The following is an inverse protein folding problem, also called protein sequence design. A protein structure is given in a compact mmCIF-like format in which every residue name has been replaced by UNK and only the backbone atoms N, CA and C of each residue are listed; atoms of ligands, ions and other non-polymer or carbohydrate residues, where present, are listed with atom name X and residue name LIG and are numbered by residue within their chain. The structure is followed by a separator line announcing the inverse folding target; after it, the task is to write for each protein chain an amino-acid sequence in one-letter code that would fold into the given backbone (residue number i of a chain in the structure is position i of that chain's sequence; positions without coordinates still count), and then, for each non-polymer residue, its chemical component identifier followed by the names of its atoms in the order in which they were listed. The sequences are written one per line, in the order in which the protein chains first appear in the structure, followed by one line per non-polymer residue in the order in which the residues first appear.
data_IF_181591931502
#
_entry.id   IF_181591931502
#
_cell.length_a   1.000
_cell.length_b   1.000
_cell.length_c   1.000
_cell.angle_alpha   90.00
_cell.angle_beta   90.00
_cell.angle_gamma   90.00
#
_symmetry.space_group_name_H-M   'P 1'
#
loop_
_entity.id
_entity.type
_entity.pdbx_description
1 polymer ?
#
# COMPACT_ATOMS: atom_id res chain seq x y z
N UNK A 1 -15.99 -4.01 -34.58
CA UNK A 1 -16.59 -4.82 -33.65
C UNK A 1 -18.40 -4.28 -32.81
N UNK A 2 -19.05 -4.51 -34.15
CA UNK A 2 -20.23 -3.95 -33.61
C UNK A 2 -21.24 -5.09 -33.04
N UNK A 3 -21.75 -5.62 -31.79
CA UNK A 3 -22.49 -6.46 -31.40
C UNK A 3 -21.66 -6.95 -30.20
N UNK A 4 -21.22 -6.51 -29.31
CA UNK A 4 -21.03 -7.21 -27.88
C UNK A 4 -21.31 -5.96 -27.48
N UNK A 5 -22.12 -6.45 -26.05
CA UNK A 5 -22.55 -5.64 -25.11
C UNK A 5 -21.82 -5.68 -23.78
N UNK A 6 -20.56 -4.86 -23.59
CA UNK A 6 -19.45 -4.69 -23.13
C UNK A 6 -19.73 -3.49 -22.33
N UNK A 7 -19.41 -3.65 -20.63
CA UNK A 7 -19.13 -2.48 -19.83
C UNK A 7 -17.67 -2.55 -19.16
N UNK A 8 -16.98 -1.84 -19.47
CA UNK A 8 -15.16 -2.06 -19.00
C UNK A 8 -15.40 -0.85 -17.38
N UNK A 9 -14.59 -1.79 -16.65
CA UNK A 9 -14.84 -1.18 -15.14
C UNK A 9 -13.52 -0.54 -15.00
N UNK A 10 -12.93 0.92 -14.90
CA UNK A 10 -11.94 1.92 -14.56
C UNK A 10 -12.03 1.85 -13.19
N UNK A 11 -11.28 1.34 -11.89
CA UNK A 11 -11.11 2.07 -10.68
C UNK A 11 -9.89 2.77 -10.25
N UNK A 12 -10.74 3.95 -10.60
CA UNK A 12 -9.37 5.63 -10.55
C UNK A 12 -9.26 5.62 -8.91
N UNK A 13 -8.22 5.90 -8.69
CA UNK A 13 -7.70 6.00 -7.16
C UNK A 13 -6.52 7.46 -7.47
N UNK A 14 -6.59 8.43 -7.18
CA UNK A 14 -5.88 9.24 -7.36
C UNK A 14 -4.31 9.13 -7.15
N UNK A 15 -3.35 9.89 -7.56
CA UNK A 15 -2.21 9.24 -8.48
C UNK A 15 -1.40 9.10 -7.77
N UNK A 16 -1.14 9.90 -5.91
CA UNK A 16 -0.20 9.63 -4.76
C UNK A 16 -0.46 8.43 -4.32
N UNK A 17 -1.40 8.16 -3.94
CA UNK A 17 -2.34 7.45 -3.23
C UNK A 17 -2.30 5.70 -3.84
N UNK A 18 -2.49 5.89 -5.43
CA UNK A 18 -1.88 4.98 -6.10
C UNK A 18 -0.20 4.56 -5.96
N UNK A 19 0.63 5.71 -5.76
CA UNK A 19 2.05 5.69 -5.75
C UNK A 19 2.50 5.10 -4.63
N UNK A 20 2.05 5.53 -3.30
CA UNK A 20 1.80 5.15 -2.22
C UNK A 20 1.84 3.39 -1.77
N UNK A 21 0.60 3.47 -2.60
CA UNK A 21 0.06 1.99 -2.30
C UNK A 21 1.26 1.34 -3.31
N UNK A 22 1.41 1.26 -4.67
CA UNK A 22 2.46 0.40 -5.04
C UNK A 22 4.20 0.64 -4.61
N UNK A 23 4.04 1.20 -3.52
CA UNK A 23 5.54 1.24 -3.60
C UNK A 23 5.15 0.51 -1.81
N UNK A 24 4.11 0.41 -0.85
CA UNK A 24 3.73 -0.54 0.02
C UNK A 24 4.11 -1.92 -0.16
N UNK A 25 3.25 -2.06 -1.53
CA UNK A 25 2.71 -3.82 -2.31
C UNK A 25 4.02 -4.04 -2.39
N UNK A 26 4.76 -3.15 -3.18
CA UNK A 26 6.28 -3.85 -3.57
C UNK A 26 7.33 -3.93 -2.50
N UNK A 27 7.41 -3.45 -1.15
CA UNK A 27 7.55 -3.89 0.02
C UNK A 27 6.73 -4.98 1.22
N UNK A 28 5.96 -5.67 0.32
CA UNK A 28 5.26 -6.80 1.00
C UNK A 28 6.28 -7.70 1.19
N UNK A 29 7.15 -8.46 1.75
CA UNK A 29 7.54 -9.38 2.20
C UNK A 29 6.99 -11.27 1.50
N UNK A 30 5.71 -11.08 1.51
CA UNK A 30 4.56 -11.95 1.12
C UNK A 30 4.70 -12.10 -0.03
N UNK A 31 5.56 -11.60 -1.01
CA UNK A 31 5.10 -11.61 -2.68
C UNK A 31 6.02 -11.55 -3.30
N UNK A 32 7.62 -11.93 -2.53
CA UNK A 32 8.44 -11.62 -3.03
C UNK A 32 9.31 -12.73 -2.98
N UNK A 33 9.94 -13.77 -3.33
CA UNK A 33 11.48 -14.85 -3.55
C UNK A 33 12.68 -13.99 -2.91
N UNK A 34 12.31 -12.52 -3.50
CA UNK A 34 13.41 -11.54 -3.74
C UNK A 34 13.55 -10.13 -2.96
N UNK A 35 12.72 -9.48 -2.69
CA UNK A 35 12.44 -8.51 -1.53
C UNK A 35 13.61 -8.80 0.09
N UNK A 36 14.93 -8.40 -0.60
CA UNK A 36 15.71 -8.76 0.41
C UNK A 36 15.53 -7.62 1.79
N UNK A 37 14.92 -6.40 1.23
CA UNK A 37 15.27 -5.39 2.15
C UNK A 37 13.62 -4.34 1.69
N UNK A 38 13.31 -3.47 2.72
CA UNK A 38 12.41 -2.66 2.56
C UNK A 38 13.13 -1.11 1.71
N UNK A 39 12.57 -0.87 0.58
CA UNK A 39 13.15 0.66 0.74
C UNK A 39 12.49 1.59 0.94
N UNK A 40 13.22 2.80 1.09
CA UNK A 40 12.66 3.67 1.78
C UNK A 40 11.39 4.44 0.23
N UNK A 41 10.51 4.97 1.07
CA UNK A 41 9.84 5.93 -0.42
C UNK A 41 10.33 6.78 -1.57
N UNK A 42 11.20 7.48 -0.38
CA UNK A 42 12.48 8.26 -1.45
C UNK A 42 13.14 7.20 -2.56
N UNK A 43 13.73 6.53 -1.46
CA UNK A 43 14.92 4.95 -2.78
C UNK A 43 14.00 5.33 -4.03
N UNK A 44 12.80 4.69 -3.65
CA UNK A 44 11.28 4.06 -4.97
C UNK A 44 10.81 4.89 -5.35
N UNK A 45 10.74 6.57 -5.52
CA UNK A 45 10.17 7.50 -6.00
C UNK A 45 11.45 7.88 -7.06
N UNK A 46 13.19 8.09 -6.76
CA UNK A 46 13.83 7.96 -7.39
C UNK A 46 14.13 7.23 -8.11
N UNK A 47 14.15 5.76 -7.54
CA UNK A 47 14.19 4.49 -8.86
C UNK A 47 13.48 4.39 -10.12
N UNK A 48 11.98 5.03 -9.59
CA UNK A 48 11.29 5.16 -10.57
C UNK A 48 10.75 6.56 -11.04
N UNK A 49 11.32 7.11 -10.78
CA UNK A 49 11.35 8.82 -11.25
C UNK A 49 11.38 9.03 -13.00
N UNK A 50 12.39 8.15 -13.21
CA UNK A 50 13.10 8.54 -15.08
C UNK A 50 11.20 7.53 -15.98
N UNK A 51 10.52 6.82 -15.06
CA UNK A 51 9.20 6.22 -15.34
C UNK A 51 7.98 6.42 -14.74
N UNK A 52 7.64 7.65 -13.79
CA UNK A 52 6.34 8.13 -13.41
C UNK A 52 5.61 8.69 -14.48
N UNK A 53 5.80 9.50 -15.05
CA UNK A 53 4.94 9.29 -16.12
C UNK A 53 4.51 8.60 -16.98
N UNK A 54 5.28 7.50 -17.05
CA UNK A 54 4.75 6.27 -17.63
C UNK A 54 3.44 5.37 -16.85
N UNK A 55 3.81 5.37 -15.58
CA UNK A 55 3.34 4.37 -14.58
C UNK A 55 1.58 5.18 -14.24
N UNK A 56 1.58 6.53 -14.23
CA UNK A 56 0.43 7.22 -14.21
C UNK A 56 -0.21 7.69 -15.07
N UNK A 57 -0.73 7.56 -16.07
CA UNK A 57 -1.36 7.97 -17.13
C UNK A 57 -2.69 7.43 -16.96
N UNK A 58 -4.01 7.43 -15.86
CA UNK A 58 -4.96 7.12 -15.77
C UNK A 58 -6.29 7.12 -17.29
N UNK A 59 -5.51 8.33 -17.85
CA UNK A 59 -5.88 9.42 -19.33
C UNK A 59 -5.92 7.95 -20.20
N UNK A 60 -4.84 7.55 -20.46
CA UNK A 60 -4.21 7.14 -22.01
C UNK A 60 -4.58 5.29 -21.78
N UNK A 61 -4.46 4.75 -20.38
CA UNK A 61 -4.97 3.67 -19.88
C UNK A 61 -6.80 3.34 -20.69
N UNK A 62 -7.06 4.52 -20.26
CA UNK A 62 -8.71 4.65 -20.17
C UNK A 62 -9.41 4.99 -21.56
N UNK A 63 -8.03 5.55 -22.50
CA UNK A 63 -8.34 5.92 -24.26
C UNK A 63 -8.11 5.02 -24.39
N UNK A 64 -7.30 3.95 -24.02
CA UNK A 64 -7.06 2.62 -24.97
C UNK A 64 -8.38 1.93 -25.60
N UNK A 65 -9.05 1.60 -24.08
CA UNK A 65 -10.33 0.95 -24.31
C UNK A 65 -11.47 2.01 -24.67
N UNK A 66 -11.74 3.49 -24.74
CA UNK A 66 -12.57 4.15 -24.87
C UNK A 66 -12.47 4.08 -26.89
N UNK A 67 -11.49 3.92 -27.32
CA UNK A 67 -11.38 4.06 -28.96
C UNK A 67 -11.87 2.75 -29.14
N UNK A 68 -11.08 1.96 -28.72
CA UNK A 68 -11.73 0.67 -29.15
C UNK A 68 -13.47 -0.02 -29.06
N UNK A 69 -13.86 0.67 -27.51
CA UNK A 69 -15.84 -0.01 -27.48
C UNK A 69 -16.65 0.96 -27.47
N UNK A 70 -16.11 2.86 -27.48
CA UNK A 70 -16.44 3.43 -27.13
C UNK A 70 -16.41 3.65 -25.85
N UNK A 71 -16.88 5.04 -25.65
CA UNK A 71 -17.04 6.24 -24.09
C UNK A 71 -18.04 5.74 -23.35
N UNK A 72 -18.94 4.96 -24.01
CA UNK A 72 -20.49 5.10 -23.57
C UNK A 72 -20.27 3.34 -22.85
N UNK A 73 -19.20 2.51 -22.84
CA UNK A 73 -18.72 1.55 -22.44
C UNK A 73 -18.61 1.45 -21.40
N UNK A 74 -17.42 2.65 -21.04
CA UNK A 74 -16.38 3.08 -19.94
C UNK A 74 -17.21 3.41 -18.81
N UNK A 75 -17.16 2.62 -17.41
CA UNK A 75 -17.51 3.27 -16.03
C UNK A 75 -15.84 3.32 -15.26
N UNK A 76 -15.70 4.10 -14.89
CA UNK A 76 -14.45 4.43 -14.21
C UNK A 76 -15.42 5.15 -12.56
N UNK A 77 -14.54 4.42 -11.49
CA UNK A 77 -15.53 4.36 -10.42
C UNK A 77 -13.88 5.08 -9.61
N UNK A 78 -14.67 6.54 -9.01
CA UNK A 78 -13.98 7.53 -8.15
C UNK A 78 -13.63 6.60 -6.57
N UNK A 79 -12.23 6.18 -6.67
CA UNK A 79 -12.86 5.25 -4.79
C UNK A 79 -12.90 5.95 -4.08
N UNK A 80 -12.42 7.54 -3.80
CA UNK A 80 -12.56 8.41 -2.80
C UNK A 80 -13.99 8.80 -2.84
N UNK A 81 -14.92 8.97 -3.89
CA UNK A 81 -15.91 9.49 -4.33
C UNK A 81 -16.88 7.99 -3.69
N UNK A 82 -16.56 7.29 -4.26
CA UNK A 82 -17.14 6.08 -3.48
C UNK A 82 -17.55 6.02 -1.37
N UNK A 83 -16.11 6.04 -1.62
CA UNK A 83 -16.07 6.30 0.07
C UNK A 83 -17.04 7.69 0.55
N UNK A 84 -16.80 8.55 -0.04
CA UNK A 84 -17.22 9.78 0.68
C UNK A 84 -18.64 9.81 0.69
N UNK A 85 -19.30 9.12 -0.46
CA UNK A 85 -20.51 8.44 -0.29
C UNK A 85 -21.41 7.50 0.33
N UNK A 86 -20.23 7.08 1.42
CA UNK A 86 -20.31 5.69 1.70
C UNK A 86 -20.67 4.50 0.86
N UNK A 87 -20.44 4.36 0.16
CA UNK A 87 -20.40 3.37 -0.36
C UNK A 87 -19.37 2.29 -0.69
N UNK A 88 -19.91 0.86 -0.18
CA UNK A 88 -19.09 -0.23 -0.47
C UNK A 88 -18.72 -0.26 -2.10
N UNK A 89 -17.02 -1.06 -2.17
CA UNK A 89 -16.80 -0.38 -3.85
C UNK A 89 -17.46 -1.92 -4.80
N UNK A 90 -17.99 -2.92 -4.00
CA UNK A 90 -17.78 -4.32 -4.37
C UNK A 90 -19.60 -4.41 -4.78
N UNK A 91 -20.31 -3.14 -3.77
CA UNK A 91 -21.72 -2.86 -3.89
C UNK A 91 -21.82 -1.81 -5.34
N UNK A 92 -20.83 -1.03 -5.56
CA UNK A 92 -21.00 0.05 -6.98
C UNK A 92 -20.57 -0.97 -7.89
N UNK A 93 -19.41 -2.31 -7.99
CA UNK A 93 -19.10 -2.65 -9.24
C UNK A 93 -20.20 -4.14 -9.33
N UNK A 94 -21.02 -4.71 -8.35
CA UNK A 94 -22.26 -5.80 -8.56
C UNK A 94 -23.25 -5.28 -8.56
N UNK A 95 -23.80 -4.86 -7.75
CA UNK A 95 -25.45 -3.94 -8.09
C UNK A 95 -25.31 -2.82 -9.40
N UNK A 96 -24.32 -1.89 -9.11
CA UNK A 96 -24.67 -0.46 -9.59
C UNK A 96 -23.91 -0.85 -11.13
N UNK A 97 -23.13 -1.31 -11.35
CA UNK A 97 -22.54 -1.57 -12.62
C UNK A 97 -23.48 -2.82 -13.01
N UNK A 98 -23.11 -3.68 -12.37
CA UNK A 98 -23.21 -5.38 -12.85
C UNK A 98 -24.76 -6.02 -13.27
N UNK A 99 -25.60 -4.75 -12.14
CA UNK A 99 -26.87 -5.19 -11.89
C UNK A 99 -27.37 -6.23 -11.01
N UNK A 100 -26.52 -6.97 -10.49
CA UNK A 100 -26.68 -8.52 -9.98
C UNK A 100 -26.52 -8.43 -8.19
N UNK A 101 -26.82 -9.10 -7.64
CA UNK A 101 -26.58 -9.26 -6.09
C UNK A 101 -27.11 -7.70 -5.15
N UNK A 102 -28.34 -6.64 -5.62
CA UNK A 102 -28.21 -5.52 -5.13
C UNK A 102 -29.12 -5.20 -3.53
N UNK A 103 -29.78 -6.44 -3.62
CA UNK A 103 -30.76 -6.65 -2.37
C UNK A 103 -29.85 -7.43 -1.41
N UNK A 104 -28.57 -8.02 -1.65
CA UNK A 104 -27.59 -7.45 -0.67
C UNK A 104 -27.50 -6.20 0.03
N UNK A 105 -28.15 -5.97 1.09
CA UNK A 105 -27.29 -4.99 1.90
C UNK A 105 -25.77 -5.64 2.28
N UNK A 106 -24.96 -5.46 1.91
CA UNK A 106 -23.30 -5.66 2.37
C UNK A 106 -23.90 -4.60 3.38
N UNK A 107 -24.14 -5.10 4.87
CA UNK A 107 -24.32 -4.61 5.80
C UNK A 107 -23.40 -3.29 6.62
N UNK A 108 -23.81 -2.17 5.78
CA UNK A 108 -23.73 -0.76 6.13
C UNK A 108 -23.73 -0.54 7.89
N UNK A 109 -22.34 -1.24 8.35
CA UNK A 109 -22.42 -0.67 9.62
C UNK A 109 -23.53 -1.06 10.52
N UNK A 110 -24.28 -1.86 10.55
CA UNK A 110 -24.49 -2.11 11.84
C UNK A 110 -23.89 -2.14 13.43
N UNK A 111 -24.14 -1.35 13.99
CA UNK A 111 -23.54 -1.34 15.51
C UNK A 111 -23.48 -2.39 16.03
N UNK A 112 -22.65 -3.14 15.92
CA UNK A 112 -22.81 -4.89 16.74
C UNK A 112 -21.71 -4.77 17.51
N UNK A 113 -21.81 -4.87 18.84
CA UNK A 113 -20.54 -4.89 20.01
C UNK A 113 -19.64 -6.13 19.55
N UNK A 114 -18.84 -5.37 19.57
CA UNK A 114 -17.38 -7.07 19.69
C UNK A 114 -17.74 -8.46 19.90
N UNK A 115 -17.29 -8.71 18.50
CA UNK A 115 -16.86 -9.90 18.51
C UNK A 115 -15.27 -9.50 18.19
N UNK A 116 -13.75 -10.30 18.36
CA UNK A 116 -12.64 -9.92 18.55
C UNK A 116 -11.98 -10.18 17.22
N UNK A 117 -12.77 -10.17 16.04
CA UNK A 117 -12.37 -11.04 14.83
C UNK A 117 -12.18 -9.80 13.91
N UNK A 118 -11.25 -9.58 12.46
CA UNK A 118 -11.87 -8.96 11.47
C UNK A 118 -12.92 -7.79 11.00
N UNK A 119 -13.03 -6.82 12.26
CA UNK A 119 -12.76 -5.16 12.04
C UNK A 119 -11.66 -5.00 11.17
N UNK A 120 -10.96 -6.09 10.22
CA UNK A 120 -9.71 -5.23 9.18
C UNK A 120 -10.42 -4.11 9.23
N UNK A 121 -10.20 -2.88 9.34
CA UNK A 121 -10.29 -1.65 8.95
C UNK A 121 -8.92 -1.62 7.49
N UNK A 122 -9.58 -1.03 6.71
CA UNK A 122 -8.81 -1.11 5.37
C UNK A 122 -7.38 -0.40 5.82
N UNK A 123 -7.06 -0.07 7.22
CA UNK A 123 -6.03 0.49 7.69
C UNK A 123 -4.73 0.01 6.25
N UNK A 124 -3.83 1.23 5.99
CA UNK A 124 -2.88 0.98 5.09
C UNK A 124 -1.58 -0.28 6.08
N UNK A 125 -1.80 -1.13 5.26
CA UNK A 125 -0.78 -2.36 5.77
C UNK A 125 0.41 -1.13 6.33
N UNK A 126 0.63 -1.35 7.85
CA UNK A 126 2.10 -0.62 8.22
C UNK A 126 3.54 -0.98 7.65
N UNK A 127 4.20 -0.36 6.91
CA UNK A 127 5.42 -0.90 6.19
C UNK A 127 6.71 -0.96 7.93
N UNK A 128 6.09 -0.59 9.05
CA UNK A 128 7.37 -0.41 9.99
C UNK A 128 8.20 -1.95 10.65
N UNK A 129 7.19 -2.80 10.52
CA UNK A 129 7.66 -3.99 10.57
C UNK A 129 8.65 -4.81 9.70
N UNK A 130 8.26 -4.37 8.23
CA UNK A 130 9.25 -4.56 6.97
C UNK A 130 10.14 -4.00 7.07
N UNK A 131 10.38 -2.37 7.54
CA UNK A 131 11.55 -1.89 7.97
C UNK A 131 12.52 -2.02 9.18
N UNK A 132 11.97 -2.19 10.26
CA UNK A 132 13.03 -3.21 11.34
C UNK A 132 13.02 -4.19 10.71
N UNK A 133 12.70 -5.07 10.54
CA UNK A 133 13.33 -6.22 9.58
C UNK A 133 14.33 -6.00 8.77
N UNK A 134 13.99 -5.12 7.81
CA UNK A 134 15.35 -4.70 7.22
C UNK A 134 16.79 -4.61 7.88
N UNK A 135 16.64 -3.60 9.03
CA UNK A 135 17.70 -3.32 9.49
C UNK A 135 18.34 -4.90 10.80
N UNK A 136 17.26 -5.53 10.92
CA UNK A 136 17.80 -6.74 11.47
C UNK A 136 18.10 -7.80 10.37
N UNK A 137 17.84 -8.24 9.50
CA UNK A 137 18.39 -8.79 8.32
C UNK A 137 20.04 -8.15 7.83
N UNK A 138 20.06 -6.42 7.79
CA UNK A 138 21.39 -6.09 7.60
C UNK A 138 22.31 -6.13 8.55
N UNK A 139 21.73 -6.25 10.27
CA UNK A 139 22.70 -6.56 10.99
C UNK A 139 23.25 -8.57 10.77
N UNK A 140 22.18 -9.31 10.91
CA UNK A 140 22.51 -10.22 10.81
C UNK A 140 23.36 -10.70 9.67
N UNK A 141 23.31 -10.47 8.34
CA UNK A 141 24.45 -10.28 7.12
C UNK A 141 25.53 -9.75 7.40
N UNK A 142 25.92 -9.01 9.20
CA UNK A 142 27.29 -8.67 9.22
C UNK A 142 27.82 -9.11 9.81
N UNK A 143 26.82 -10.40 10.68
CA UNK A 143 27.73 -10.76 11.70
C UNK A 143 28.58 -12.52 11.36
N UNK A 144 29.10 -13.00 12.32
CA UNK A 144 30.28 -13.95 11.32
C UNK A 144 31.03 -13.62 10.32
N UNK A 145 31.56 -12.96 10.28
CA UNK A 145 31.83 -12.30 8.73
C UNK A 145 31.51 -12.15 7.68
N UNK A 146 30.30 -12.07 7.79
CA UNK A 146 29.88 -12.15 6.75
C UNK A 146 28.89 -13.55 6.19
N UNK A 147 29.22 -14.54 7.13
CA UNK A 147 28.62 -15.94 6.78
C UNK A 147 26.90 -16.53 7.32
N UNK A 148 26.69 -15.34 8.38
CA UNK A 148 25.67 -15.30 8.79
C UNK A 148 24.26 -15.72 7.64
N UNK A 149 23.03 -16.07 7.79
CA UNK A 149 22.05 -16.00 7.11
C UNK A 149 20.96 -16.66 7.64
N UNK A 150 19.42 -16.09 7.19
CA UNK A 150 18.21 -16.96 7.45
C UNK A 150 18.37 -18.44 6.81
N UNK A 151 18.07 -19.15 8.22
CA UNK A 151 18.23 -20.68 6.98
C UNK A 151 16.73 -21.06 6.70
N UNK A 152 16.47 -21.46 5.77
CA UNK A 152 14.95 -21.22 4.86
C UNK A 152 14.19 -19.92 4.32
N UNK A 153 12.97 -20.10 5.08
CA UNK A 153 12.41 -19.14 4.32
C UNK A 153 12.28 -17.68 4.95
N UNK A 154 12.86 -16.42 4.04
CA UNK A 154 13.09 -15.54 4.69
C UNK A 154 11.55 -15.15 5.20
N UNK A 155 10.62 -15.12 4.57
CA UNK A 155 9.29 -14.85 4.96
C UNK A 155 8.24 -15.48 6.29
N UNK A 156 8.83 -16.70 6.48
CA UNK A 156 8.62 -17.38 7.66
C UNK A 156 9.64 -16.78 9.19
N UNK A 157 10.50 -16.41 9.07
CA UNK A 157 11.33 -15.69 9.93
C UNK A 157 10.52 -14.23 10.05
N UNK A 158 10.15 -13.04 9.24
CA UNK A 158 9.82 -12.55 9.11
C UNK A 158 8.49 -12.25 9.40
N UNK A 159 7.20 -13.62 9.42
CA UNK A 159 6.52 -13.88 9.97
C UNK A 159 6.67 -13.63 11.39
N UNK A 160 7.28 -14.13 11.81
CA UNK A 160 8.05 -14.62 13.44
C UNK A 160 8.42 -13.15 14.30
N UNK A 161 9.22 -12.67 13.58
CA UNK A 161 9.65 -11.61 13.65
C UNK A 161 8.62 -10.13 13.97
N UNK A 162 7.55 -10.12 12.76
CA UNK A 162 6.75 -9.32 12.84
C UNK A 162 5.86 -9.66 13.97
N UNK A 163 5.50 -10.88 14.33
CA UNK A 163 4.94 -11.11 15.75
C UNK A 163 5.28 -10.70 16.59
N UNK A 164 6.83 -11.01 17.26
CA UNK A 164 7.53 -10.30 18.13
C UNK A 164 7.48 -8.77 18.09
N UNK A 165 7.93 -8.60 16.98
CA UNK A 165 7.67 -6.72 17.34
C UNK A 165 6.73 -6.37 17.55
N UNK A 166 5.59 -7.22 17.24
CA UNK A 166 3.93 -6.72 17.65
C UNK A 166 3.91 -6.86 19.41
N UNK A 167 4.35 -7.84 19.80
CA UNK A 167 4.40 -7.72 21.42
C UNK A 167 5.32 -7.33 21.99
N UNK A 168 6.24 -6.79 21.43
CA UNK A 168 7.10 -5.21 22.23
C UNK A 168 6.87 -4.70 21.87
N UNK A 169 5.92 -3.94 21.19
CA UNK A 169 5.29 -2.48 21.05
C UNK A 169 4.15 -2.36 21.82
N UNK A 170 3.94 -3.52 22.70
CA UNK A 170 2.51 -3.65 23.62
C UNK A 170 3.64 -2.86 24.61
N UNK A 171 4.57 -3.09 25.30
CA UNK A 171 5.35 -2.44 26.19
C UNK A 171 6.29 -1.43 26.21
N UNK A 172 7.02 -1.16 25.02
CA UNK A 172 7.70 -0.03 24.49
C UNK A 172 7.03 0.93 23.09
N UNK A 173 7.34 2.20 23.25
CA UNK A 173 7.39 3.08 22.58
C UNK A 173 8.02 2.67 21.11
N UNK A 174 6.53 2.58 19.52
CA UNK A 174 7.47 2.32 18.11
C UNK A 174 8.60 3.09 18.11
N UNK A 175 9.68 2.74 17.05
CA UNK A 175 11.09 3.43 16.63
C UNK A 175 10.34 4.80 16.09
N UNK A 176 11.32 5.71 16.44
CA UNK A 176 11.11 7.29 15.91
C UNK A 176 11.04 7.07 14.12
N UNK A 177 10.05 7.58 13.68
CA UNK A 177 9.91 7.76 12.48
C UNK A 177 9.58 9.09 11.81
N UNK A 178 9.92 9.29 10.39
CA UNK A 178 9.82 10.30 9.91
C UNK A 178 8.93 10.24 8.87
N UNK A 179 8.34 11.83 9.10
CA UNK A 179 7.02 12.22 7.98
C UNK A 179 7.15 12.79 7.15
N UNK A 180 7.00 12.40 5.51
CA UNK A 180 7.40 12.90 4.35
C UNK A 180 5.99 13.24 3.76
N UNK A 181 6.04 14.76 3.47
CA UNK A 181 5.21 15.59 2.76
C UNK A 181 5.16 15.05 1.23
N UNK A 182 4.73 14.86 0.07
CA UNK A 182 3.99 14.82 -1.01
C UNK A 182 4.09 16.26 -1.76
N UNK A 183 4.19 17.29 -1.06
CA UNK A 183 3.70 18.44 -1.80
C UNK A 183 4.21 18.63 -3.06
N UNK A 184 5.32 17.82 -3.47
CA UNK A 184 6.31 18.29 -4.78
C UNK A 184 5.31 17.71 -6.04
N UNK A 185 4.82 16.87 -5.43
CA UNK A 185 4.06 16.06 -6.59
C UNK A 185 2.45 15.89 -6.41
N UNK A 186 1.76 17.15 -5.69
CA UNK A 186 1.08 17.45 -5.53
C UNK A 186 0.11 18.31 -7.10
N UNK A 187 0.59 18.95 -7.23
CA UNK A 187 0.69 20.00 -8.83
C UNK A 187 0.41 18.56 -10.19
N UNK A 188 1.31 17.84 -10.12
CA UNK A 188 1.07 16.81 -10.70
C UNK A 188 -0.06 15.95 -10.75
N UNK A 189 -0.64 15.18 -9.60
CA UNK A 189 -1.77 14.32 -9.01
C UNK A 189 -3.01 15.27 -9.63
N UNK A 190 -3.07 16.67 -9.13
CA UNK A 190 -4.26 17.52 -9.56
C UNK A 190 -4.42 17.68 -11.31
N UNK A 191 -2.85 17.53 -11.88
CA UNK A 191 -3.33 17.80 -13.16
C UNK A 191 -3.52 16.61 -14.09
N UNK A 192 -3.03 15.56 -12.85
CA UNK A 192 -4.07 13.91 -13.90
C UNK A 192 -5.68 13.92 -13.65
N UNK A 193 -6.01 14.19 -12.23
CA UNK A 193 -7.34 14.28 -11.70
C UNK A 193 -7.93 15.31 -12.88
N UNK A 194 -7.76 16.49 -13.09
CA UNK A 194 -8.46 17.00 -13.97
C UNK A 194 -8.36 16.80 -15.37
N UNK A 195 -7.15 16.17 -15.64
CA UNK A 195 -7.35 15.75 -17.03
C UNK A 195 -8.38 14.71 -17.48
N UNK A 196 -8.52 13.32 -16.41
CA UNK A 196 -9.21 12.56 -16.11
C UNK A 196 -10.52 12.67 -16.40
N UNK A 197 -10.87 14.25 -15.26
CA UNK A 197 -12.24 14.07 -15.16
C UNK A 197 -12.84 15.26 -16.82
N UNK A 198 -11.96 16.29 -17.01
CA UNK A 198 -12.61 16.93 -18.29
C UNK A 198 -12.10 16.10 -19.37
N UNK A 199 -11.70 15.05 -19.45
CA UNK A 199 -12.40 13.97 -21.02
C UNK A 199 -12.99 12.61 -20.45
N UNK A 200 -13.64 12.62 -19.11
CA UNK A 200 -14.25 11.02 -19.11
C UNK A 200 -15.16 11.63 -17.62
N UNK A 201 -15.22 12.79 -17.81
CA UNK A 201 -15.96 13.59 -16.25
C UNK A 201 -17.37 12.72 -16.42
N UNK A 202 -18.33 12.25 -17.55
CA UNK A 202 -19.64 11.89 -17.34
C UNK A 202 -19.84 10.48 -16.96
N UNK A 203 -18.32 9.48 -17.62
CA UNK A 203 -18.23 8.24 -17.22
C UNK A 203 -17.97 7.92 -15.66
N UNK A 204 -17.49 9.02 -14.57
CA UNK A 204 -16.99 8.24 -13.14
C UNK A 204 -18.07 8.33 -12.55
N UNK A 205 -18.65 7.71 -12.21
CA UNK A 205 -19.29 6.95 -11.22
C UNK A 205 -18.74 7.27 -9.51
N UNK A 206 -19.44 8.63 -8.87
CA UNK A 206 -19.26 9.17 -7.85
C UNK A 206 -18.37 10.42 -7.77
N UNK A 207 -18.60 11.02 -8.87
CA UNK A 207 -17.40 11.55 -8.90
C UNK A 207 -17.09 13.36 -7.96
N UNK A 208 -15.91 12.76 -7.26
CA UNK A 208 -15.94 14.04 -6.26
C UNK A 208 -14.98 14.31 -6.05
N UNK A 209 -14.33 15.43 -6.51
CA UNK A 209 -13.26 16.17 -6.96
C UNK A 209 -12.67 16.97 -5.93
N UNK A 210 -13.56 17.66 -4.76
CA UNK A 210 -12.76 17.79 -3.58
C UNK A 210 -12.33 16.89 -2.67
N UNK A 211 -12.93 15.99 -2.50
CA UNK A 211 -12.65 14.92 -1.49
C UNK A 211 -10.71 14.66 -2.27
N UNK A 212 -11.03 14.28 -3.37
CA UNK A 212 -9.62 13.62 -4.05
C UNK A 212 -8.68 15.02 -4.03
N UNK A 213 -8.87 16.37 -4.15
CA UNK A 213 -7.94 16.89 -3.53
C UNK A 213 -7.40 17.36 -2.33
N UNK A 214 -8.72 17.06 -1.19
CA UNK A 214 -8.19 17.16 0.17
C UNK A 214 -7.51 15.69 0.27
N UNK A 215 -7.57 14.45 -0.75
CA UNK A 215 -6.45 13.66 -0.47
C UNK A 215 -5.21 13.53 -0.54
N UNK A 216 -5.33 14.32 -2.12
CA UNK A 216 -3.71 15.20 -2.23
C UNK A 216 -3.02 15.46 -1.26
N UNK A 217 -3.61 16.61 -0.30
CA UNK A 217 -2.99 18.05 -0.21
C UNK A 217 -2.46 17.70 0.99
N UNK A 218 -3.14 16.78 1.93
CA UNK A 218 -2.83 16.17 3.32
C UNK A 218 -2.37 14.43 2.93
N UNK A 219 -1.80 14.18 1.68
CA UNK A 219 -0.50 12.57 1.62
C UNK A 219 0.84 13.15 2.46
N UNK A 220 0.76 11.68 2.90
CA UNK A 220 1.96 12.04 3.52
C UNK A 220 2.41 10.16 3.83
N UNK A 221 3.84 10.30 3.58
CA UNK A 221 4.49 8.76 3.85
C UNK A 221 5.35 8.71 5.11
N UNK A 222 5.01 7.65 6.29
CA UNK A 222 5.39 7.65 7.53
C UNK A 222 6.50 6.07 7.58
N UNK A 223 7.49 6.84 7.90
CA UNK A 223 8.67 5.98 7.58
C UNK A 223 9.75 5.50 8.74
N UNK A 224 10.15 5.01 9.26
CA UNK A 224 11.19 4.66 10.18
C UNK A 224 12.74 5.93 10.05
N UNK A 225 13.04 6.63 11.00
CA UNK A 225 14.25 7.74 11.06
C UNK A 225 15.33 6.29 10.77
N UNK A 226 15.98 6.49 9.69
CA UNK A 226 17.12 5.41 9.81
C UNK A 226 18.29 5.78 10.65
N UNK A 227 18.27 6.90 10.50
CA UNK A 227 19.38 7.85 11.70
C UNK A 227 19.53 7.98 12.97
N UNK A 228 18.17 7.87 13.45
CA UNK A 228 17.98 7.78 14.47
C UNK A 228 17.67 6.41 15.25
N UNK A 229 16.89 5.52 14.17
CA UNK A 229 17.27 4.10 14.66
C UNK A 229 18.40 3.61 15.11
N UNK A 230 19.34 3.88 13.78
CA UNK A 230 20.82 3.46 14.38
C UNK A 230 21.58 3.81 15.47
N UNK A 231 21.32 5.03 16.14
CA UNK A 231 21.67 5.06 17.52
C UNK A 231 21.12 4.88 18.42
N UNK A 232 19.64 4.54 17.93
CA UNK A 232 19.00 3.93 19.50
C UNK A 232 19.22 2.57 20.14
N UNK A 233 20.08 3.08 21.53
CA UNK A 233 20.56 1.52 21.99
C UNK A 233 19.51 0.80 22.61
N UNK A 234 18.21 0.87 22.78
CA UNK A 234 17.03 0.24 23.09
C UNK A 234 16.55 -0.80 21.64
N UNK A 235 16.59 -0.05 20.37
CA UNK A 235 16.48 -1.04 19.51
C UNK A 235 17.41 -1.43 18.89
N UNK A 236 18.75 -1.50 19.44
CA UNK A 236 19.84 -2.05 18.89
C UNK A 236 20.03 -3.15 19.78
N UNK A 237 20.10 -3.50 21.28
CA UNK A 237 19.35 -4.26 21.99
C UNK A 237 18.51 -5.40 21.84
N UNK A 238 17.36 -5.00 21.00
CA UNK A 238 15.98 -6.22 20.92
C UNK A 238 16.40 -6.81 19.69
N UNK A 239 16.92 -5.86 18.57
CA UNK A 239 17.30 -6.70 17.66
C UNK A 239 18.55 -8.05 17.82
N UNK A 240 19.63 -7.18 18.94
CA UNK A 240 20.37 -8.50 19.23
C UNK A 240 20.14 -9.54 20.06
N UNK A 241 18.94 -8.86 20.78
CA UNK A 241 18.29 -10.19 21.49
C UNK A 241 17.37 -10.95 20.96
N UNK A 242 16.66 -10.45 19.25
CA UNK A 242 16.16 -11.22 18.45
C UNK A 242 17.07 -12.52 17.71
N UNK A 243 18.16 -11.68 17.77
CA UNK A 243 19.27 -12.61 16.86
C UNK A 243 20.04 -13.53 17.60
N UNK A 244 19.97 -13.41 18.93
CA UNK A 244 20.44 -14.56 19.68
C UNK A 244 19.44 -15.48 19.94
N UNK A 245 18.32 -15.27 19.56
CA UNK A 245 17.03 -15.99 20.12
C UNK A 245 16.72 -16.70 18.95
N UNK A 246 17.04 -16.16 17.66
CA UNK A 246 17.19 -16.78 16.19
C UNK A 246 18.02 -17.80 15.97
N UNK A 247 19.60 -17.12 16.63
CA UNK A 247 20.66 -18.31 16.65
C UNK A 247 20.10 -20.09 17.83
N UNK A 248 19.83 -19.45 18.85
CA UNK A 248 19.24 -20.63 19.76
C UNK A 248 18.21 -21.56 19.51
N UNK A 249 17.72 -21.39 18.86
CA UNK A 249 16.22 -21.67 17.90
C UNK A 249 16.86 -22.43 16.31
N UNK A 250 18.28 -22.30 16.69
CA UNK A 250 18.45 -23.11 14.87
C UNK A 250 18.09 -22.37 13.91
N UNK A 251 17.79 -20.71 13.45
CA UNK A 251 17.55 -20.49 12.37
C UNK A 251 18.32 -19.35 11.65
N UNK A 252 19.96 -19.63 12.39
CA UNK A 252 20.77 -18.61 11.93
C UNK A 252 21.73 -19.06 11.57
N UNK A 253 22.51 -18.83 10.36
CA UNK A 253 24.34 -19.08 10.21
C UNK A 253 24.61 -20.39 10.18
N UNK A 254 24.12 -21.55 10.75
CA UNK A 254 24.51 -23.03 10.69
C UNK A 254 23.29 -24.27 10.25
N UNK A 255 23.42 -23.93 8.87
CA UNK A 255 22.42 -24.22 8.12
C UNK A 255 23.39 -25.13 6.69
#
# INVERSE_FOLDING_TARGET
MRGFNVTIVFVYREVLAQLISLHFELNRFEHEKVVNFSTSFSGYLFQKLGGVPLLFRPVDEVKLYADAFGVDSIRIIDMLGVAAAKKDIAHVLMCEIGGVLCNLKVSSQKNTQASPASHQSNSAYSLLPSQVFSFYKSYLERQHNGTCHICGSVWNEHTRFTARYKEHLKVHPPPETITSNLSLLVPFSQQADATLRDKYGSAILYSNRTVNLQAMANVQVQEIDPELFMIDVHWNQWIHSEYELALAEKKLCAC
#
